data_IF_569921199580
#
_entry.id   IF_569921199580
#
_cell.length_a   1.000
_cell.length_b   1.000
_cell.length_c   1.000
_cell.angle_alpha   90.00
_cell.angle_beta   90.00
_cell.angle_gamma   90.00
#
_symmetry.space_group_name_H-M   'P 1'
#
loop_
_entity.id
_entity.type
_entity.pdbx_description
1 polymer ?
#
# COMPACT_ATOMS: atom_id res chain seq x y z
N UNK A 1 -23.41 -67.31 3.26
CA UNK A 1 -22.49 -66.30 3.29
C UNK A 1 -23.68 -65.04 3.90
N UNK A 2 -22.86 -64.30 4.43
CA UNK A 2 -23.83 -62.89 5.29
C UNK A 2 -23.01 -62.14 5.88
N UNK A 3 -20.80 -62.27 5.91
CA UNK A 3 -20.57 -61.35 6.75
C UNK A 3 -19.75 -60.14 5.92
N UNK A 4 -19.21 -60.76 4.55
CA UNK A 4 -18.71 -59.84 3.84
C UNK A 4 -19.64 -58.83 3.43
N UNK A 5 -20.88 -58.85 3.10
CA UNK A 5 -22.11 -57.76 2.50
C UNK A 5 -22.32 -56.88 3.71
N UNK A 6 -22.38 -56.98 4.93
CA UNK A 6 -22.50 -56.21 6.32
C UNK A 6 -21.02 -55.59 6.40
N UNK A 7 -19.87 -55.59 6.00
CA UNK A 7 -19.01 -54.53 5.76
C UNK A 7 -18.40 -54.09 4.85
N UNK A 8 -19.21 -54.35 3.72
CA UNK A 8 -19.43 -52.92 2.32
C UNK A 8 -20.53 -51.68 2.67
N UNK A 9 -21.52 -52.59 3.25
CA UNK A 9 -22.40 -51.48 3.65
C UNK A 9 -21.71 -50.48 4.98
N UNK A 10 -21.01 -51.12 5.39
CA UNK A 10 -20.57 -50.04 6.93
C UNK A 10 -19.56 -49.43 6.22
N UNK A 11 -18.49 -49.55 5.08
CA UNK A 11 -17.36 -48.76 4.36
C UNK A 11 -17.79 -47.81 3.64
N UNK A 12 -19.96 -48.00 3.19
CA UNK A 12 -20.43 -46.81 2.26
C UNK A 12 -20.42 -45.36 3.63
N UNK A 13 -21.11 -46.38 4.68
CA UNK A 13 -21.59 -44.91 5.66
C UNK A 13 -19.79 -44.43 6.29
N UNK A 14 -18.68 -44.84 6.33
CA UNK A 14 -17.44 -44.42 7.26
C UNK A 14 -17.20 -43.35 5.74
N UNK A 15 -17.84 -43.95 4.28
CA UNK A 15 -17.33 -42.77 3.18
C UNK A 15 -17.34 -41.63 3.23
N UNK A 16 -18.96 -41.30 4.05
CA UNK A 16 -20.04 -40.50 3.97
C UNK A 16 -19.18 -39.60 5.31
N UNK A 17 -18.97 -39.94 6.42
CA UNK A 17 -18.91 -39.48 7.73
C UNK A 17 -17.51 -38.47 7.21
N UNK A 18 -16.64 -39.35 6.44
CA UNK A 18 -15.27 -38.62 6.74
C UNK A 18 -15.28 -37.49 5.19
N UNK A 19 -16.29 -37.64 4.68
CA UNK A 19 -16.82 -36.46 3.20
C UNK A 19 -17.25 -35.68 4.26
N UNK A 20 -17.95 -35.94 5.53
CA UNK A 20 -18.78 -34.89 5.86
C UNK A 20 -17.64 -33.87 6.75
N UNK A 21 -16.67 -34.73 7.46
CA UNK A 21 -15.52 -34.24 8.50
C UNK A 21 -15.09 -33.49 7.30
N UNK A 22 -14.33 -33.77 6.00
CA UNK A 22 -13.30 -33.15 5.64
C UNK A 22 -14.29 -31.52 4.62
N UNK A 23 -15.23 -31.97 4.28
CA UNK A 23 -16.14 -30.50 3.93
C UNK A 23 -16.65 -29.40 5.17
N UNK A 24 -16.81 -29.82 6.60
CA UNK A 24 -17.07 -29.35 7.61
C UNK A 24 -15.88 -28.70 7.98
N UNK A 25 -14.31 -29.65 8.10
CA UNK A 25 -13.06 -28.93 7.86
C UNK A 25 -13.01 -27.50 7.39
N UNK A 26 -13.09 -27.63 5.49
CA UNK A 26 -12.91 -26.48 4.41
C UNK A 26 -14.35 -25.38 5.21
N UNK A 27 -15.01 -25.83 5.52
CA UNK A 27 -16.45 -24.71 5.89
C UNK A 27 -16.05 -23.96 7.28
N UNK A 28 -15.60 -24.61 7.75
CA UNK A 28 -14.58 -24.58 9.69
C UNK A 28 -13.73 -23.54 9.29
N UNK A 29 -12.70 -23.91 8.40
CA UNK A 29 -11.64 -23.26 8.32
C UNK A 29 -12.20 -21.80 7.33
N UNK A 30 -12.51 -22.01 6.35
CA UNK A 30 -13.13 -20.78 5.82
C UNK A 30 -13.91 -19.78 7.16
N UNK A 31 -14.66 -20.08 7.94
CA UNK A 31 -15.52 -18.92 9.11
C UNK A 31 -14.01 -18.64 10.12
N UNK A 32 -12.79 -19.51 10.02
CA UNK A 32 -12.29 -18.74 10.79
C UNK A 32 -11.36 -17.51 10.27
N UNK A 33 -10.83 -18.19 8.89
CA UNK A 33 -10.08 -17.43 8.48
C UNK A 33 -11.27 -15.78 7.54
N UNK A 34 -12.87 -15.72 8.30
CA UNK A 34 -13.12 -14.90 7.65
C UNK A 34 -13.60 -13.71 9.03
N UNK A 35 -12.83 -13.96 9.82
CA UNK A 35 -12.46 -13.32 11.36
C UNK A 35 -11.35 -12.06 10.94
N UNK A 36 -10.41 -12.47 9.63
CA UNK A 36 -9.68 -11.41 9.55
C UNK A 36 -10.46 -10.73 8.52
N UNK A 37 -11.82 -11.18 8.13
CA UNK A 37 -12.71 -9.84 6.77
C UNK A 37 -13.38 -9.30 7.91
N UNK A 38 -13.90 -9.66 9.12
CA UNK A 38 -14.90 -8.79 9.69
C UNK A 38 -14.20 -8.11 11.27
N UNK A 39 -13.39 -7.17 10.91
CA UNK A 39 -13.20 -6.52 12.38
C UNK A 39 -12.68 -6.58 13.41
N UNK A 40 -11.58 -7.26 13.67
CA UNK A 40 -10.40 -7.35 14.52
C UNK A 40 -10.59 -5.69 14.74
N UNK A 41 -10.53 -4.71 15.68
CA UNK A 41 -9.58 -3.47 15.99
C UNK A 41 -8.70 -3.03 15.40
N UNK A 42 -8.81 -3.03 14.13
CA UNK A 42 -7.48 -2.48 13.30
C UNK A 42 -6.76 -0.94 13.89
N UNK A 43 -7.91 -0.20 14.21
CA UNK A 43 -7.77 1.38 14.19
C UNK A 43 -7.41 2.11 15.84
N UNK A 44 -6.05 2.66 15.08
CA UNK A 44 -5.37 3.24 16.89
C UNK A 44 -5.39 4.11 16.88
N UNK A 45 -6.12 5.11 16.31
CA UNK A 45 -6.88 6.61 16.01
C UNK A 45 -7.78 6.88 15.40
N UNK A 46 -9.00 7.54 15.54
CA UNK A 46 -9.70 8.03 14.88
C UNK A 46 -10.17 9.52 14.97
N UNK A 47 -9.83 9.88 13.87
CA UNK A 47 -9.82 12.17 13.24
C UNK A 47 -11.06 12.26 12.33
N UNK A 48 -12.07 12.81 12.96
CA UNK A 48 -13.51 12.50 12.52
C UNK A 48 -14.04 11.74 12.39
N UNK A 49 -14.33 11.53 10.95
CA UNK A 49 -14.89 10.16 10.39
C UNK A 49 -14.16 9.28 10.42
N UNK A 50 -12.94 9.60 9.60
CA UNK A 50 -11.67 8.94 9.37
C UNK A 50 -10.92 7.72 10.24
N UNK A 51 -10.47 6.84 10.13
CA UNK A 51 -10.01 5.99 11.07
C UNK A 51 -8.41 5.92 10.55
N UNK A 52 -7.77 5.84 11.00
CA UNK A 52 -5.99 5.75 11.38
C UNK A 52 -6.09 3.83 11.49
N UNK A 53 -5.33 3.16 10.52
CA UNK A 53 -5.14 1.83 10.79
C UNK A 53 -3.96 1.47 11.25
N UNK A 54 -4.04 0.52 11.99
CA UNK A 54 -2.96 -0.09 12.88
C UNK A 54 -1.83 -0.62 11.91
N UNK A 55 -2.64 -1.28 10.92
CA UNK A 55 -1.32 -1.77 9.65
C UNK A 55 -0.91 -0.38 8.78
N UNK A 56 -1.64 0.34 8.81
CA UNK A 56 -0.83 1.57 7.77
C UNK A 56 0.05 2.55 9.06
N UNK A 57 -0.06 2.54 10.16
CA UNK A 57 0.79 3.33 11.22
C UNK A 57 1.67 2.23 11.34
N UNK A 58 1.76 1.31 11.58
CA UNK A 58 2.92 0.41 11.23
C UNK A 58 3.61 0.44 10.62
N UNK A 59 3.06 0.29 9.03
CA UNK A 59 4.20 0.65 7.77
C UNK A 59 4.78 2.08 7.91
N UNK A 60 4.15 3.01 8.07
CA UNK A 60 4.49 4.26 8.38
C UNK A 60 5.59 4.39 9.10
N UNK A 61 5.74 3.75 10.45
CA UNK A 61 6.56 3.82 11.58
C UNK A 61 7.58 3.10 11.08
N UNK A 62 7.71 1.89 10.17
CA UNK A 62 8.68 1.00 9.45
C UNK A 62 9.50 2.22 9.11
N UNK A 63 9.03 2.33 7.90
CA UNK A 63 9.60 3.41 6.87
C UNK A 63 10.22 4.56 7.63
N UNK A 64 9.68 5.27 8.38
CA UNK A 64 10.54 6.57 9.17
C UNK A 64 11.23 6.17 9.84
N UNK A 65 11.47 4.48 11.12
CA UNK A 65 12.60 4.41 11.49
C UNK A 65 13.40 4.00 10.57
N UNK A 66 13.37 3.23 9.90
CA UNK A 66 14.32 3.25 8.65
C UNK A 66 15.75 4.26 8.10
N UNK A 67 14.36 5.64 7.90
CA UNK A 67 15.15 6.20 7.29
C UNK A 67 15.56 7.10 8.13
N UNK A 68 15.52 7.05 9.51
CA UNK A 68 16.13 7.77 10.35
C UNK A 68 17.42 6.67 11.21
N UNK A 69 17.59 5.63 10.99
CA UNK A 69 18.85 4.69 11.05
C UNK A 69 19.83 4.85 10.11
N UNK A 70 19.19 5.34 9.18
CA UNK A 70 20.73 5.35 7.92
C UNK A 70 20.95 7.10 8.22
N UNK A 71 20.64 7.98 8.83
CA UNK A 71 20.62 8.92 8.69
C UNK A 71 21.65 8.96 10.13
N UNK A 72 21.04 8.41 11.23
CA UNK A 72 21.85 8.68 12.45
C UNK A 72 22.19 7.18 12.74
N UNK A 73 23.24 7.13 12.43
CA UNK A 73 23.70 5.18 12.68
C UNK A 73 24.28 5.30 13.91
N UNK A 74 24.62 6.30 15.20
CA UNK A 74 24.76 6.25 16.47
C UNK A 74 24.17 6.76 17.45
N UNK A 75 22.65 7.39 16.94
CA UNK A 75 21.64 7.65 18.06
C UNK A 75 20.58 7.24 17.80
N UNK A 76 20.52 6.13 18.39
CA UNK A 76 19.18 5.47 18.81
C UNK A 76 17.74 6.38 19.07
N UNK A 77 16.73 6.96 18.47
CA UNK A 77 15.47 7.67 18.84
C UNK A 77 14.80 6.49 19.66
N UNK A 78 14.15 7.56 20.12
CA UNK A 78 13.44 6.36 21.23
C UNK A 78 12.22 6.04 20.93
N UNK A 79 11.69 4.72 20.74
CA UNK A 79 10.64 4.07 19.87
C UNK A 79 9.49 4.99 20.38
N UNK A 80 9.19 5.36 21.82
CA UNK A 80 7.86 5.74 22.13
C UNK A 80 7.66 7.04 21.71
N UNK A 81 8.39 7.88 21.35
CA UNK A 81 8.90 9.18 20.85
C UNK A 81 8.20 9.13 19.07
N UNK A 82 9.12 8.46 18.71
CA UNK A 82 9.02 8.25 17.41
C UNK A 82 7.95 7.51 16.84
N UNK A 83 7.06 6.57 17.70
CA UNK A 83 5.79 6.23 17.25
C UNK A 83 4.77 7.31 17.71
N UNK A 84 4.85 8.68 18.86
CA UNK A 84 4.08 9.82 18.61
C UNK A 84 3.82 10.61 17.77
N UNK A 85 5.58 10.85 17.29
CA UNK A 85 5.43 11.31 15.78
C UNK A 85 4.69 11.24 14.38
N UNK A 86 4.95 9.77 14.44
CA UNK A 86 4.38 9.38 13.17
C UNK A 86 2.55 9.14 13.73
N UNK A 87 2.34 8.91 14.47
CA UNK A 87 1.02 9.08 14.70
C UNK A 87 -0.14 10.76 14.41
N UNK A 88 0.94 11.21 15.11
CA UNK A 88 0.46 12.65 15.02
C UNK A 88 0.50 13.58 13.68
N UNK A 89 1.61 13.16 13.20
CA UNK A 89 1.75 13.09 11.14
C UNK A 89 0.56 12.89 10.40
N UNK A 90 0.54 11.81 10.71
CA UNK A 90 -0.48 11.30 10.41
C UNK A 90 -1.91 11.98 10.66
N UNK A 91 -2.48 12.13 11.85
CA UNK A 91 -3.84 12.63 12.17
C UNK A 91 -3.77 14.48 11.27
N UNK A 92 -2.75 15.21 11.33
CA UNK A 92 -2.37 16.09 10.49
C UNK A 92 -2.53 15.76 9.38
N UNK A 93 -2.10 14.96 8.44
CA UNK A 93 -2.60 14.60 7.15
C UNK A 93 -4.20 14.62 7.31
N UNK A 94 -4.70 13.54 7.80
CA UNK A 94 -5.79 13.80 8.00
C UNK A 94 -6.85 14.22 7.82
N UNK A 95 -6.65 15.36 9.06
CA UNK A 95 -7.65 16.86 9.06
C UNK A 95 -6.96 17.66 7.99
N UNK A 96 -6.28 18.19 7.55
CA UNK A 96 -5.55 18.40 6.04
C UNK A 96 -6.50 18.15 4.90
N UNK A 97 -6.56 16.91 4.65
CA UNK A 97 -7.26 16.20 3.39
C UNK A 97 -8.64 16.43 4.09
N UNK A 98 -8.88 16.22 5.13
CA UNK A 98 -10.68 16.64 4.95
C UNK A 98 -10.85 18.04 4.89
N UNK A 99 -9.82 18.72 5.00
CA UNK A 99 -10.21 20.15 5.16
C UNK A 99 -10.18 20.44 3.15
N UNK A 100 -8.77 19.99 2.38
CA UNK A 100 -8.96 20.06 0.70
C UNK A 100 -10.01 19.82 0.15
N UNK A 101 -10.46 18.37 0.68
CA UNK A 101 -11.90 18.22 0.30
C UNK A 101 -12.99 18.66 0.49
N UNK A 102 -13.26 18.80 2.22
CA UNK A 102 -14.34 20.16 1.97
C UNK A 102 -14.45 21.15 1.40
N UNK A 103 -12.94 22.17 0.80
CA UNK A 103 -13.10 23.05 -0.03
C UNK A 103 -13.43 22.72 -1.29
N UNK A 104 -13.26 21.47 -2.15
CA UNK A 104 -13.32 21.49 -3.38
C UNK A 104 -12.00 21.14 -4.18
N UNK A 105 -10.63 21.41 -3.65
CA UNK A 105 -9.23 21.52 -3.88
C UNK A 105 -8.81 20.68 -4.61
N UNK A 106 -8.47 20.35 -5.96
CA UNK A 106 -8.24 19.28 -6.73
C UNK A 106 -6.99 19.97 -7.52
N UNK A 107 -6.44 18.71 -8.12
CA UNK A 107 -5.23 19.08 -8.84
C UNK A 107 -5.74 18.32 -10.33
N UNK A 108 -5.61 18.92 -11.34
CA UNK A 108 -5.99 18.45 -12.40
C UNK A 108 -5.03 17.89 -13.00
N UNK A 109 -5.47 17.03 -14.02
CA UNK A 109 -4.19 15.89 -14.74
C UNK A 109 -3.25 17.15 -15.37
N UNK A 110 -3.50 17.93 -16.10
CA UNK A 110 -2.70 18.73 -16.80
C UNK A 110 -1.74 19.53 -15.71
N UNK A 111 -2.39 19.73 -14.18
CA UNK A 111 -1.46 20.53 -13.51
C UNK A 111 -0.33 19.56 -13.03
N UNK A 112 -0.88 18.47 -12.26
CA UNK A 112 0.06 16.79 -12.42
C UNK A 112 0.91 16.58 -13.42
N UNK A 113 0.78 16.28 -14.57
CA UNK A 113 1.49 16.66 -15.60
C UNK A 113 2.44 17.70 -15.97
N UNK A 114 2.30 18.66 -15.48
CA UNK A 114 3.19 19.95 -15.44
C UNK A 114 4.38 19.90 -14.71
N UNK A 115 3.72 19.43 -13.39
CA UNK A 115 4.61 19.23 -12.12
C UNK A 115 5.51 18.04 -12.17
N UNK A 116 5.03 16.86 -13.49
CA UNK A 116 5.79 15.96 -13.35
C UNK A 116 6.90 15.52 -14.32
N UNK A 117 6.54 16.51 -15.67
CA UNK A 117 6.75 16.36 -16.78
C UNK A 117 7.35 17.61 -17.58
N UNK A 118 7.77 17.44 -18.63
CA UNK A 118 8.71 18.80 -19.17
C UNK A 118 9.62 19.51 -18.80
N UNK A 119 10.10 20.87 -19.36
CA UNK A 119 10.74 21.70 -18.97
C UNK A 119 10.89 22.68 -17.62
N UNK A 120 9.49 22.19 -17.03
CA UNK A 120 9.15 22.99 -16.21
C UNK A 120 8.73 21.84 -14.61
N UNK A 121 9.01 21.07 -14.79
CA UNK A 121 8.93 19.90 -13.98
C UNK A 121 9.54 20.09 -12.60
N UNK A 122 8.73 19.77 -11.47
CA UNK A 122 8.96 20.09 -10.17
C UNK A 122 10.65 19.29 -10.14
N UNK A 123 11.85 20.37 -9.42
CA UNK A 123 13.39 20.09 -9.56
C UNK A 123 13.32 18.41 -8.30
N UNK A 124 12.33 17.81 -8.09
CA UNK A 124 12.22 16.32 -7.03
C UNK A 124 12.36 15.40 -8.54
N UNK A 125 11.19 15.61 -9.77
CA UNK A 125 11.30 14.52 -10.82
C UNK A 125 12.53 14.42 -11.65
N UNK A 126 12.94 15.50 -11.88
CA UNK A 126 14.76 15.72 -12.33
C UNK A 126 15.66 15.19 -11.05
N UNK A 127 15.28 14.81 -10.15
CA UNK A 127 16.16 14.31 -9.12
C UNK A 127 15.83 12.29 -8.78
N UNK A 128 14.70 12.65 -8.94
CA UNK A 128 13.94 11.06 -9.84
C UNK A 128 14.62 10.54 -10.65
N UNK A 129 14.94 11.17 -11.91
CA UNK A 129 15.15 11.21 -13.34
C UNK A 129 16.32 10.59 -12.82
N UNK A 130 17.16 11.02 -12.30
CA UNK A 130 19.19 10.58 -12.49
C UNK A 130 18.74 9.52 -11.29
N UNK A 131 18.02 9.30 -10.27
CA UNK A 131 18.26 7.84 -9.58
C UNK A 131 17.97 6.86 -10.97
N UNK A 132 17.06 6.95 -11.53
CA UNK A 132 16.67 5.81 -12.45
C UNK A 132 17.51 5.85 -13.75
N UNK A 133 18.52 6.76 -13.71
CA UNK A 133 19.32 6.65 -14.94
C UNK A 133 18.79 7.44 -15.95
N UNK A 134 18.06 8.15 -16.03
CA UNK A 134 17.07 8.88 -16.99
C UNK A 134 17.93 10.17 -16.85
N UNK A 135 17.79 10.70 -17.78
CA UNK A 135 18.22 12.66 -18.08
C UNK A 135 17.29 13.42 -17.71
N UNK A 136 15.93 13.30 -17.84
CA UNK A 136 14.59 13.75 -17.94
C UNK A 136 13.47 12.95 -17.24
N UNK A 137 12.65 13.67 -16.68
CA UNK A 137 11.22 13.13 -16.68
C UNK A 137 10.53 12.15 -17.76
N UNK A 138 10.68 13.22 -18.60
CA UNK A 138 10.03 12.43 -19.85
C UNK A 138 10.65 10.97 -19.98
N UNK A 139 11.69 11.02 -20.05
CA UNK A 139 12.69 9.67 -20.24
C UNK A 139 12.42 8.19 -19.19
N UNK A 140 12.18 8.82 -17.63
CA UNK A 140 11.37 7.93 -16.81
C UNK A 140 10.09 7.51 -17.76
N UNK A 141 8.99 7.93 -17.50
CA UNK A 141 7.91 8.08 -18.05
C UNK A 141 7.97 6.64 -19.11
N UNK A 142 8.70 7.21 -20.24
CA UNK A 142 8.80 6.40 -21.48
C UNK A 142 9.61 4.96 -20.98
N UNK A 143 10.70 5.16 -20.05
CA UNK A 143 11.24 3.73 -19.14
C UNK A 143 9.84 2.90 -19.06
N UNK A 144 9.22 3.59 -18.32
CA UNK A 144 7.86 2.97 -17.40
C UNK A 144 6.69 3.01 -18.50
N UNK A 145 6.23 3.53 -18.91
CA UNK A 145 5.37 3.30 -20.15
C UNK A 145 5.42 2.64 -21.42
N UNK A 146 6.88 3.25 -22.21
CA UNK A 146 6.75 2.93 -23.70
C UNK A 146 8.79 2.31 -23.39
N UNK A 147 8.76 0.65 -22.41
CA UNK A 147 9.93 0.30 -22.85
C UNK A 147 10.50 -0.48 -24.31
N UNK A 148 9.98 -0.68 -25.05
CA UNK A 148 10.65 -1.28 -26.07
C UNK A 148 10.88 -0.03 -26.83
N UNK A 149 10.58 0.98 -26.62
CA UNK A 149 11.43 2.33 -27.11
C UNK A 149 13.23 1.71 -26.48
N UNK A 150 13.63 2.04 -25.73
CA UNK A 150 14.20 1.83 -24.72
C UNK A 150 15.08 0.59 -24.72
N UNK A 151 14.42 -0.44 -25.04
CA UNK A 151 14.93 -2.18 -24.92
C UNK A 151 15.08 -2.53 -23.48
N UNK A 152 13.94 -1.76 -22.73
CA UNK A 152 14.10 -2.18 -20.73
C UNK A 152 12.86 -2.97 -21.28
N UNK A 153 14.27 -3.77 -19.77
CA UNK A 153 13.59 -5.25 -19.65
C UNK A 153 11.95 -5.00 -18.91
N UNK A 154 10.97 -6.31 -19.27
CA UNK A 154 9.19 -5.63 -18.82
C UNK A 154 9.51 -5.81 -17.19
N UNK A 155 10.58 -6.75 -16.79
CA UNK A 155 10.28 -6.65 -15.07
C UNK A 155 11.08 -5.37 -14.47
N UNK A 156 12.28 -4.29 -14.96
CA UNK A 156 12.82 -3.29 -14.85
C UNK A 156 11.40 -2.13 -15.36
N UNK A 157 11.09 -2.15 -15.90
CA UNK A 157 9.77 -1.45 -16.56
C UNK A 157 8.50 -1.21 -15.43
N UNK A 158 7.97 -2.72 -15.26
CA UNK A 158 7.32 -2.99 -14.03
C UNK A 158 7.77 -2.13 -12.65
N UNK A 159 8.84 -2.39 -12.44
CA UNK A 159 9.44 -1.47 -11.78
C UNK A 159 9.15 -0.14 -11.38
N UNK A 160 9.62 0.40 -12.57
CA UNK A 160 9.91 2.01 -12.48
C UNK A 160 8.61 2.45 -12.60
N UNK A 161 7.21 1.84 -13.75
CA UNK A 161 6.09 2.33 -13.36
C UNK A 161 5.25 2.28 -11.93
N UNK A 162 6.11 1.44 -10.85
CA UNK A 162 5.61 1.35 -9.29
C UNK A 162 6.08 2.75 -9.12
N UNK A 163 7.38 2.66 -8.71
CA UNK A 163 7.69 4.16 -8.50
C UNK A 163 7.49 5.40 -9.02
N UNK A 164 7.10 5.09 -10.46
CA UNK A 164 6.59 6.84 -10.65
C UNK A 164 4.90 6.78 -10.26
N UNK A 165 4.10 5.91 -10.58
CA UNK A 165 2.94 6.12 -9.47
C UNK A 165 2.76 6.51 -7.99
N UNK A 166 3.94 6.14 -7.83
CA UNK A 166 4.09 6.65 -6.02
C UNK A 166 4.66 8.18 -6.33
N UNK A 167 5.70 8.58 -6.86
CA UNK A 167 5.77 9.57 -7.27
C UNK A 167 4.62 10.88 -7.85
N UNK A 168 4.11 10.15 -8.54
CA UNK A 168 2.42 10.68 -8.43
C UNK A 168 1.68 11.12 -7.78
N UNK A 169 1.66 10.19 -7.09
CA UNK A 169 0.84 10.41 -5.87
C UNK A 169 0.90 11.60 -4.58
N UNK A 170 2.52 11.44 -4.53
CA UNK A 170 3.28 12.19 -3.85
C UNK A 170 3.50 13.92 -4.40
N UNK A 171 3.35 14.02 -5.38
CA UNK A 171 2.98 15.40 -6.63
C UNK A 171 2.18 15.84 -6.44
N UNK A 172 1.18 14.98 -6.35
CA UNK A 172 -0.60 15.27 -6.49
C UNK A 172 -0.55 15.37 -4.75
N UNK A 173 -0.80 15.20 -3.73
CA UNK A 173 -0.50 15.63 -2.46
C UNK A 173 0.28 17.38 -2.37
N UNK A 174 1.37 17.15 -2.53
CA UNK A 174 1.93 18.17 -2.67
C UNK A 174 1.53 19.40 -3.23
N UNK A 175 1.00 19.25 -4.71
CA UNK A 175 0.07 20.45 -5.75
C UNK A 175 -0.97 20.72 -4.73
N UNK A 176 -1.68 19.98 -3.81
CA UNK A 176 -2.99 20.12 -3.15
C UNK A 176 -2.60 20.75 -1.81
N UNK A 177 -1.74 20.88 -1.07
CA UNK A 177 -0.90 21.06 0.09
C UNK A 177 -0.49 23.39 -0.63
N UNK A 178 0.27 23.15 -1.47
CA UNK A 178 0.58 24.45 -1.91
C UNK A 178 -0.79 24.89 -2.45
N UNK A 179 -1.58 24.42 -3.24
CA UNK A 179 -2.97 25.65 -3.32
C UNK A 179 -3.76 25.66 -1.83
N UNK A 180 -4.13 24.91 -0.74
CA UNK A 180 -4.49 25.20 -0.06
C UNK A 180 -3.81 26.39 0.95
N UNK A 181 -2.13 26.43 0.94
CA UNK A 181 -1.80 27.79 1.31
C UNK A 181 -2.02 29.06 0.92
#
# INVERSE_FOLDING_TARGET
MATLEKIRKRSTLLLIVVGLALLAFIVGDFFTSGRTLFGTGTTIAKVGGNKINVQEFQRRYEQINQRMQQQQADNKIDPARLQSEVLNGMIQEQLLNDEIEALGITVTDNELSKAMLGPTAHPAMYQFAQQIGAQTPDQVYDFAFNPVKYNVPADQSQQIQALWIEQERQMEQMLKITKFQ
#
